data_IF_570216883524
#
_entry.id   IF_570216883524
#
_cell.length_a   1.000
_cell.length_b   1.000
_cell.length_c   1.000
_cell.angle_alpha   90.00
_cell.angle_beta   90.00
_cell.angle_gamma   90.00
#
_symmetry.space_group_name_H-M   'P 1'
#
loop_
_entity.id
_entity.type
_entity.pdbx_description
1 polymer ?
#
# COMPACT_ATOMS: atom_id res chain seq x y z
N UNK A 1 -34.48 50.61 -75.39
CA UNK A 1 -34.87 50.83 -73.85
C UNK A 1 -35.07 49.04 -73.76
N UNK A 2 -34.18 48.55 -73.34
CA UNK A 2 -34.13 46.97 -73.49
C UNK A 2 -33.54 46.14 -71.86
N UNK A 3 -32.30 46.94 -71.72
CA UNK A 3 -31.42 46.10 -71.16
C UNK A 3 -31.82 46.22 -69.42
N UNK A 4 -33.06 47.14 -68.75
CA UNK A 4 -32.45 47.22 -67.41
C UNK A 4 -33.49 46.36 -66.33
N UNK A 5 -34.41 44.92 -67.35
CA UNK A 5 -35.32 44.38 -66.65
C UNK A 5 -34.47 42.89 -66.09
N UNK A 6 -33.41 42.23 -66.83
CA UNK A 6 -32.50 41.50 -66.07
C UNK A 6 -31.65 41.23 -65.65
N UNK A 7 -30.94 42.14 -64.80
CA UNK A 7 -30.29 42.23 -64.00
C UNK A 7 -30.92 42.51 -62.18
N UNK A 8 -31.83 42.65 -62.50
CA UNK A 8 -32.46 43.70 -61.04
C UNK A 8 -32.77 41.75 -60.62
N UNK A 9 -33.49 40.88 -61.69
CA UNK A 9 -34.30 39.31 -61.15
C UNK A 9 -32.64 39.01 -60.98
N UNK A 10 -31.97 38.97 -61.34
CA UNK A 10 -30.46 37.88 -60.88
C UNK A 10 -30.10 38.32 -59.72
N UNK A 11 -30.05 40.13 -59.18
CA UNK A 11 -29.91 40.45 -57.80
C UNK A 11 -30.79 40.03 -56.90
N UNK A 12 -32.01 40.06 -57.41
CA UNK A 12 -33.00 39.33 -56.19
C UNK A 12 -32.84 38.25 -56.22
N UNK A 13 -32.53 37.14 -56.96
CA UNK A 13 -32.21 35.07 -57.22
C UNK A 13 -31.10 35.31 -56.20
N UNK A 14 -29.75 36.14 -56.09
CA UNK A 14 -28.42 35.92 -55.56
C UNK A 14 -29.04 36.62 -54.29
N UNK A 15 -29.49 37.53 -54.06
CA UNK A 15 -30.17 37.72 -52.50
C UNK A 15 -30.34 36.99 -51.65
N UNK A 16 -31.93 36.08 -52.19
CA UNK A 16 -32.66 35.31 -51.77
C UNK A 16 -32.25 34.09 -51.70
N UNK A 17 -31.30 33.76 -52.37
CA UNK A 17 -30.43 32.05 -52.65
C UNK A 17 -29.03 32.31 -51.29
N UNK A 18 -29.06 33.53 -50.94
CA UNK A 18 -28.23 33.79 -49.71
C UNK A 18 -28.56 34.44 -49.06
N UNK A 19 -30.15 34.19 -48.14
CA UNK A 19 -30.27 34.79 -47.05
C UNK A 19 -29.82 34.35 -45.82
N UNK A 20 -29.32 35.58 -45.43
CA UNK A 20 -28.28 35.63 -43.99
C UNK A 20 -28.73 34.05 -43.01
N UNK A 21 -30.07 34.13 -42.72
CA UNK A 21 -30.90 32.54 -42.55
C UNK A 21 -30.37 31.76 -42.41
N UNK A 22 -30.10 30.70 -44.18
CA UNK A 22 -29.09 29.74 -44.01
C UNK A 22 -28.27 29.74 -44.12
N UNK A 23 -27.22 30.98 -43.70
CA UNK A 23 -25.90 30.71 -43.57
C UNK A 23 -26.06 30.63 -41.37
N UNK A 24 -26.54 31.65 -41.33
CA UNK A 24 -26.68 31.14 -39.61
C UNK A 24 -27.28 29.89 -39.09
N UNK A 25 -27.87 29.19 -40.00
CA UNK A 25 -28.78 27.83 -39.62
C UNK A 25 -27.83 26.70 -39.84
N UNK A 26 -26.60 26.96 -40.91
CA UNK A 26 -25.73 25.92 -41.17
C UNK A 26 -24.62 26.49 -40.34
N UNK A 27 -23.89 27.61 -39.58
CA UNK A 27 -23.51 27.78 -38.74
C UNK A 27 -23.79 27.40 -37.14
N UNK A 28 -24.96 27.73 -37.22
CA UNK A 28 -25.63 27.25 -36.03
C UNK A 28 -25.59 25.46 -35.45
N UNK A 29 -26.07 24.81 -36.99
CA UNK A 29 -25.80 23.35 -37.16
C UNK A 29 -23.94 22.70 -36.65
N UNK A 30 -23.45 23.79 -37.64
CA UNK A 30 -21.72 23.32 -37.28
C UNK A 30 -21.36 23.77 -35.80
N UNK A 31 -22.02 24.38 -35.10
CA UNK A 31 -21.47 24.79 -33.68
C UNK A 31 -22.25 23.59 -32.35
N UNK A 32 -23.52 23.17 -32.89
CA UNK A 32 -23.64 22.26 -32.33
C UNK A 32 -23.21 21.05 -32.47
N UNK A 33 -22.74 20.84 -33.44
CA UNK A 33 -22.09 19.44 -34.49
C UNK A 33 -20.79 19.31 -33.17
N UNK A 34 -20.28 20.91 -33.29
CA UNK A 34 -18.32 21.01 -32.69
C UNK A 34 -18.90 20.15 -30.95
N UNK A 35 -19.67 20.77 -30.56
CA UNK A 35 -20.42 20.96 -29.07
C UNK A 35 -20.30 19.14 -28.62
N UNK A 36 -20.84 18.85 -29.45
CA UNK A 36 -21.45 17.28 -29.55
C UNK A 36 -20.22 16.43 -30.07
N UNK A 37 -19.07 16.76 -30.62
CA UNK A 37 -17.48 16.16 -30.84
C UNK A 37 -16.64 16.33 -29.69
N UNK A 38 -17.05 17.35 -29.31
CA UNK A 38 -16.00 17.91 -27.99
C UNK A 38 -16.32 17.44 -26.05
N UNK A 39 -17.97 17.23 -26.35
CA UNK A 39 -18.44 16.41 -25.58
C UNK A 39 -17.68 14.80 -25.65
N UNK A 40 -18.11 14.49 -26.28
CA UNK A 40 -17.60 13.20 -27.08
C UNK A 40 -15.94 12.71 -26.48
N UNK A 41 -15.01 14.16 -27.05
CA UNK A 41 -13.85 13.16 -26.88
C UNK A 41 -13.23 13.90 -25.04
N UNK A 42 -14.56 14.57 -24.10
CA UNK A 42 -14.24 14.89 -22.86
C UNK A 42 -14.92 13.41 -22.17
N UNK A 43 -15.80 13.01 -22.72
CA UNK A 43 -16.21 11.71 -22.15
C UNK A 43 -14.93 10.23 -22.37
N UNK A 44 -14.48 10.36 -23.49
CA UNK A 44 -13.27 9.34 -23.64
C UNK A 44 -12.10 9.67 -22.50
N UNK A 45 -11.80 10.82 -22.46
CA UNK A 45 -10.65 11.35 -21.43
C UNK A 45 -11.07 11.28 -20.05
N UNK A 46 -12.53 11.49 -19.72
CA UNK A 46 -12.61 11.10 -18.36
C UNK A 46 -12.75 9.83 -17.78
N UNK A 47 -13.28 8.66 -18.98
CA UNK A 47 -13.04 7.53 -18.97
C UNK A 47 -11.42 7.08 -18.93
N UNK A 48 -10.84 7.11 -19.66
CA UNK A 48 -9.19 7.07 -19.50
C UNK A 48 -8.45 7.17 -18.51
N UNK A 49 -9.07 8.74 -17.74
CA UNK A 49 -8.36 9.33 -16.21
C UNK A 49 -8.82 8.29 -15.63
N UNK A 50 -9.94 8.22 -15.09
CA UNK A 50 -10.38 7.61 -14.11
C UNK A 50 -10.19 6.16 -14.53
N UNK A 51 -10.08 5.42 -15.24
CA UNK A 51 -9.13 3.75 -15.48
C UNK A 51 -7.47 3.99 -15.03
N UNK A 52 -6.70 4.96 -15.39
CA UNK A 52 -5.90 5.40 -14.81
C UNK A 52 -5.31 5.23 -13.67
N UNK A 53 -6.15 6.11 -12.96
CA UNK A 53 -6.34 6.55 -11.37
C UNK A 53 -6.48 4.95 -11.04
N UNK A 54 -7.37 4.56 -11.13
CA UNK A 54 -7.84 2.78 -11.13
C UNK A 54 -6.35 1.81 -10.89
N UNK A 55 -5.78 2.06 -12.06
CA UNK A 55 -4.41 1.55 -12.55
C UNK A 55 -2.95 1.92 -11.09
N UNK A 56 -3.13 2.95 -11.08
CA UNK A 56 -2.20 3.85 -10.03
C UNK A 56 -2.68 3.64 -8.94
N UNK A 57 -3.89 3.34 -8.41
CA UNK A 57 -4.36 2.87 -7.12
C UNK A 57 -3.96 1.92 -6.73
N UNK A 58 -3.84 0.39 -7.86
CA UNK A 58 -4.04 -1.03 -7.96
C UNK A 58 -2.01 -1.36 -7.37
N UNK A 59 -1.48 -0.62 -8.39
CA UNK A 59 0.29 -0.56 -8.53
C UNK A 59 0.52 -0.21 -7.24
N UNK A 60 0.09 1.13 -6.33
CA UNK A 60 0.50 1.79 -5.48
C UNK A 60 0.30 0.58 -3.91
N UNK A 61 -0.87 0.27 -4.00
CA UNK A 61 -1.38 -1.14 -3.31
C UNK A 61 -0.38 -2.36 -3.23
N UNK A 62 -0.31 -3.06 -4.22
CA UNK A 62 0.68 -3.98 -4.41
C UNK A 62 2.63 -3.54 -4.22
N UNK A 63 2.83 -2.59 -4.79
CA UNK A 63 3.93 -1.95 -4.22
C UNK A 63 4.22 -1.65 -2.56
N UNK A 64 3.00 -1.60 -1.81
CA UNK A 64 3.25 -0.94 -0.21
C UNK A 64 3.29 -2.72 0.31
N UNK A 65 2.63 -3.29 -0.24
CA UNK A 65 2.19 -4.76 0.59
C UNK A 65 3.86 -5.35 0.03
N UNK A 66 4.24 -5.47 -1.51
CA UNK A 66 5.38 -5.87 -1.06
C UNK A 66 7.04 -5.44 -0.36
N UNK A 67 6.65 -4.27 -0.16
CA UNK A 67 7.55 -3.67 1.12
C UNK A 67 6.84 -4.02 2.18
N UNK A 68 6.11 -3.94 2.99
CA UNK A 68 5.93 -4.60 4.01
C UNK A 68 6.05 -5.79 4.30
N UNK A 69 5.86 -6.51 3.29
CA UNK A 69 6.57 -8.40 3.56
C UNK A 69 7.27 -7.97 2.98
N UNK A 70 8.78 -7.53 2.67
CA UNK A 70 10.39 -7.58 2.80
C UNK A 70 10.55 -6.84 4.34
N UNK A 71 10.22 -5.92 4.52
CA UNK A 71 10.59 -5.31 5.93
C UNK A 71 9.96 -6.15 7.33
N UNK A 72 8.67 -6.80 7.30
CA UNK A 72 8.45 -8.13 7.73
C UNK A 72 9.51 -9.24 7.91
N UNK A 73 9.97 -9.85 7.10
CA UNK A 73 11.46 -10.58 6.57
C UNK A 73 12.09 -10.28 7.36
N UNK A 74 13.14 -9.14 6.93
CA UNK A 74 13.82 -8.45 7.60
C UNK A 74 14.22 -8.33 9.21
N UNK A 75 12.48 -8.44 9.73
CA UNK A 75 12.86 -7.95 11.05
C UNK A 75 12.57 -9.34 11.68
N UNK A 76 11.99 -10.17 11.27
CA UNK A 76 11.63 -11.88 11.32
C UNK A 76 13.74 -12.07 11.45
N UNK A 77 14.18 -11.70 10.25
CA UNK A 77 15.28 -12.71 10.12
C UNK A 77 16.68 -12.08 11.05
N UNK A 78 16.14 -10.65 11.92
CA UNK A 78 17.14 -9.86 12.76
C UNK A 78 17.02 -10.59 14.00
N UNK A 79 15.76 -10.64 13.77
CA UNK A 79 15.15 -11.74 15.28
C UNK A 79 15.71 -12.82 15.58
N UNK A 80 15.94 -13.31 14.58
CA UNK A 80 16.29 -15.43 15.05
C UNK A 80 17.68 -15.00 14.73
N UNK A 81 18.67 -14.14 14.42
CA UNK A 81 19.65 -13.89 14.23
C UNK A 81 19.98 -13.46 15.67
N UNK A 82 19.51 -12.77 16.24
CA UNK A 82 19.65 -12.17 17.33
C UNK A 82 19.65 -13.61 18.78
N UNK A 83 17.68 -13.87 18.31
CA UNK A 83 18.07 -15.37 19.26
C UNK A 83 18.74 -16.43 19.47
N UNK A 84 19.30 -16.58 18.09
CA UNK A 84 20.03 -17.98 17.69
C UNK A 84 20.83 -18.22 18.97
N UNK A 85 21.63 -17.29 19.62
CA UNK A 85 22.81 -17.51 20.68
C UNK A 85 21.63 -17.89 22.21
N UNK A 86 20.38 -17.94 22.24
CA UNK A 86 19.68 -17.32 22.99
C UNK A 86 18.99 -18.94 23.44
N UNK A 87 19.43 -19.42 24.87
CA UNK A 87 18.91 -20.82 25.11
C UNK A 87 17.45 -20.89 25.69
N UNK A 88 16.65 -21.42 25.99
CA UNK A 88 15.16 -21.84 26.58
C UNK A 88 15.16 -23.06 27.18
N UNK A 89 15.24 -22.39 28.20
CA UNK A 89 15.08 -23.50 29.57
C UNK A 89 13.55 -23.56 30.13
N UNK A 90 12.98 -24.95 29.60
CA UNK A 90 11.51 -25.47 30.21
C UNK A 90 11.29 -26.15 31.45
N UNK A 91 10.36 -25.86 32.14
CA UNK A 91 10.47 -27.32 32.93
C UNK A 91 10.87 -26.97 34.78
N UNK A 92 11.29 -25.70 34.54
CA UNK A 92 11.99 -25.29 35.96
C UNK A 92 10.81 -24.38 36.78
N UNK A 93 10.19 -25.22 38.06
CA UNK A 93 9.03 -24.38 38.85
C UNK A 93 9.53 -23.13 39.08
N UNK A 94 8.63 -22.34 39.40
CA UNK A 94 8.72 -20.78 39.39
C UNK A 94 8.75 -20.25 40.86
N UNK A 95 9.43 -19.58 41.35
CA UNK A 95 9.74 -19.46 42.75
C UNK A 95 9.85 -18.12 43.08
N UNK A 96 8.77 -17.46 44.08
CA UNK A 96 9.06 -15.44 43.62
C UNK A 96 10.26 -14.83 44.11
N UNK A 97 11.20 -15.19 44.76
CA UNK A 97 12.50 -15.14 45.78
C UNK A 97 13.64 -15.80 45.18
N UNK A 98 13.75 -16.55 43.74
CA UNK A 98 14.55 -16.92 43.03
C UNK A 98 15.41 -16.04 42.73
N UNK A 99 16.59 -16.71 42.53
CA UNK A 99 17.93 -16.33 41.76
C UNK A 99 18.40 -16.70 40.40
N UNK A 100 17.52 -16.53 39.04
CA UNK A 100 17.40 -17.23 38.16
C UNK A 100 19.05 -17.18 37.79
N UNK A 101 19.87 -16.56 37.95
CA UNK A 101 21.40 -16.56 37.76
C UNK A 101 21.79 -17.80 38.40
N UNK A 102 21.95 -17.75 39.70
CA UNK A 102 22.52 -18.88 40.32
C UNK A 102 21.82 -20.14 39.42
N UNK A 103 20.68 -19.95 39.33
CA UNK A 103 19.89 -21.69 39.33
C UNK A 103 20.24 -22.05 37.53
N UNK A 104 20.57 -21.24 36.99
CA UNK A 104 21.21 -21.55 35.65
C UNK A 104 22.77 -21.97 35.65
N UNK A 105 23.48 -20.85 36.64
CA UNK A 105 24.66 -22.17 36.61
C UNK A 105 25.13 -23.30 37.27
N UNK A 106 24.09 -23.57 38.16
CA UNK A 106 23.71 -24.81 39.19
C UNK A 106 23.13 -26.07 37.89
N UNK A 107 22.29 -25.27 37.20
CA UNK A 107 22.30 -26.17 36.14
C UNK A 107 22.93 -26.57 35.52
N UNK A 108 23.70 -26.01 34.65
CA UNK A 108 24.77 -26.18 34.04
C UNK A 108 25.62 -26.76 34.26
N UNK A 109 26.26 -26.58 35.63
CA UNK A 109 26.94 -26.99 36.07
C UNK A 109 26.93 -28.80 36.37
N UNK A 110 25.38 -29.10 36.58
CA UNK A 110 25.11 -30.69 36.14
C UNK A 110 24.71 -31.35 35.18
N UNK A 111 25.08 -30.59 33.95
CA UNK A 111 25.10 -30.59 32.70
C UNK A 111 26.67 -30.95 32.69
N UNK A 112 27.37 -30.55 33.15
CA UNK A 112 28.78 -30.69 32.96
C UNK A 112 29.25 -29.33 32.44
N UNK A 113 28.74 -28.27 32.43
CA UNK A 113 29.19 -26.98 31.60
C UNK A 113 29.68 -25.71 32.57
N UNK A 114 31.15 -25.59 33.02
CA UNK A 114 31.55 -24.80 33.64
C UNK A 114 31.14 -23.48 33.14
N UNK A 115 30.26 -22.48 33.18
CA UNK A 115 29.78 -21.61 33.13
C UNK A 115 29.82 -20.57 34.06
N UNK A 116 30.27 -19.05 33.84
CA UNK A 116 30.21 -18.18 35.32
C UNK A 116 29.07 -17.50 34.91
N UNK A 117 28.91 -16.34 35.59
CA UNK A 117 28.33 -15.17 35.00
C UNK A 117 28.70 -14.42 33.85
N UNK A 118 29.60 -14.18 33.95
CA UNK A 118 30.36 -13.41 33.01
C UNK A 118 30.27 -13.96 31.37
N UNK A 119 30.23 -15.36 31.35
CA UNK A 119 29.56 -15.79 30.44
C UNK A 119 27.93 -15.56 29.21
N UNK A 120 27.24 -14.71 29.75
CA UNK A 120 25.79 -14.56 29.99
C UNK A 120 25.99 -12.77 29.77
N UNK A 121 25.16 -12.70 28.61
CA UNK A 121 24.93 -11.52 28.40
C UNK A 121 23.38 -11.20 29.26
N UNK A 122 22.89 -11.84 29.38
CA UNK A 122 21.33 -11.77 30.43
C UNK A 122 20.74 -13.14 30.30
N UNK A 123 19.80 -13.06 32.02
CA UNK A 123 19.25 -14.18 32.13
C UNK A 123 18.14 -13.73 32.93
N UNK A 124 16.96 -14.26 31.81
CA UNK A 124 15.76 -13.61 32.66
C UNK A 124 14.35 -14.55 32.71
N UNK A 125 13.24 -15.00 33.50
CA UNK A 125 12.35 -15.72 33.25
C UNK A 125 11.45 -14.49 32.28
N UNK A 126 11.17 -15.71 31.27
CA UNK A 126 9.72 -15.33 30.52
C UNK A 126 8.15 -15.32 31.39
N UNK A 127 8.29 -14.12 31.28
CA UNK A 127 6.47 -13.85 32.48
C UNK A 127 5.61 -14.47 31.13
N UNK A 128 4.85 -15.56 31.43
CA UNK A 128 3.85 -16.17 30.82
C UNK A 128 2.66 -14.98 31.00
N UNK A 129 2.70 -14.71 28.99
CA UNK A 129 1.14 -14.18 28.72
C UNK A 129 -0.50 -14.25 29.85
N UNK A 130 -0.90 -12.96 29.74
CA UNK A 130 -1.73 -13.05 31.02
C UNK A 130 -3.11 -14.07 30.93
N UNK A 131 -2.60 -14.90 30.03
CA UNK A 131 -3.98 -15.80 29.33
C UNK A 131 -3.29 -17.39 29.93
N UNK A 132 -2.18 -17.43 30.30
CA UNK A 132 -1.66 -19.08 31.05
C UNK A 132 -1.93 -18.85 32.34
N UNK A 133 -2.96 -19.95 32.54
CA UNK A 133 -3.50 -20.10 34.40
C UNK A 133 -2.18 -21.18 34.97
N UNK A 134 -1.23 -21.79 34.10
CA UNK A 134 0.00 -22.43 34.29
C UNK A 134 1.12 -21.71 34.49
N UNK A 135 1.42 -21.61 36.26
CA UNK A 135 3.02 -21.18 36.30
C UNK A 135 4.29 -21.82 35.87
N UNK A 136 3.58 -23.46 35.27
CA UNK A 136 4.60 -24.14 35.21
C UNK A 136 5.38 -24.35 33.99
N UNK A 137 4.81 -23.43 33.23
CA UNK A 137 5.06 -23.15 31.43
C UNK A 137 6.32 -21.60 31.62
N UNK A 138 6.79 -21.33 32.76
CA UNK A 138 7.53 -20.12 32.28
C UNK A 138 8.86 -20.67 32.34
N UNK A 139 9.31 -20.08 31.06
CA UNK A 139 10.93 -21.01 30.67
C UNK A 139 12.10 -19.63 31.31
N UNK A 140 12.99 -19.87 31.22
CA UNK A 140 14.15 -19.24 31.31
C UNK A 140 14.98 -18.89 29.93
N UNK A 141 15.02 -17.29 29.98
CA UNK A 141 16.40 -17.15 28.23
C UNK A 141 17.14 -16.70 28.81
N UNK A 142 18.30 -17.17 28.43
CA UNK A 142 19.55 -17.60 28.75
C UNK A 142 20.62 -16.92 27.43
N UNK A 143 20.49 -15.73 27.22
CA UNK A 143 21.98 -15.24 26.29
C UNK A 143 23.05 -15.45 26.83
N UNK A 144 23.77 -16.48 25.77
CA UNK A 144 25.08 -16.56 25.76
C UNK A 144 26.30 -15.47 25.56
N UNK A 145 27.09 -15.34 25.57
CA UNK A 145 28.35 -14.07 25.68
C UNK A 145 29.04 -15.03 23.83
#
# INVERSE_FOLDING_TARGET
MADNISNNNLSQIIKEQFSSSQFVEQLAKSIVSSDIFINSIINVIKEATEKQQEQIGQLTQHAMESQLNTVVMRVNDHDQYKKRKDLLIYGIPFQSDENVTVLVIDLMSKVGLQLTKNDFYGIHRLLSSKNSQNKSRQAIIVGLL
#
